data_IF_899028892722
#
_entry.id   IF_899028892722
#
_cell.length_a   1.000
_cell.length_b   1.000
_cell.length_c   1.000
_cell.angle_alpha   90.00
_cell.angle_beta   90.00
_cell.angle_gamma   90.00
#
_symmetry.space_group_name_H-M   'P 1'
#
loop_
_entity.id
_entity.type
_entity.pdbx_description
1 polymer ?
#
# COMPACT_ATOMS: atom_id res chain seq x y z
N UNK A 1 23.29 39.70 69.62
CA UNK A 1 24.26 39.04 68.34
C UNK A 1 23.05 37.98 67.67
N UNK A 2 21.61 37.70 68.28
CA UNK A 2 21.09 36.52 67.35
C UNK A 2 20.46 37.53 66.23
N UNK A 3 20.20 38.66 66.46
CA UNK A 3 19.28 39.45 65.19
C UNK A 3 20.30 39.73 64.11
N UNK A 4 21.55 40.13 64.18
CA UNK A 4 22.64 40.31 63.08
C UNK A 4 22.88 38.80 62.42
N UNK A 5 23.12 37.96 63.19
CA UNK A 5 23.32 36.17 62.34
C UNK A 5 21.81 36.41 61.77
N UNK A 6 21.06 36.51 61.65
CA UNK A 6 20.23 36.32 61.20
C UNK A 6 19.90 36.95 59.59
N UNK A 7 20.25 38.29 60.06
CA UNK A 7 20.43 38.92 58.68
C UNK A 7 21.80 38.51 57.88
N UNK A 8 22.67 38.42 58.49
CA UNK A 8 23.79 37.58 57.47
C UNK A 8 23.32 36.51 56.57
N UNK A 9 22.31 35.77 57.42
CA UNK A 9 22.14 34.36 56.64
C UNK A 9 21.00 34.64 55.72
N UNK A 10 20.38 36.08 55.75
CA UNK A 10 19.35 36.34 54.65
C UNK A 10 19.80 36.94 53.59
N UNK A 11 20.93 37.59 53.74
CA UNK A 11 22.01 38.45 52.68
C UNK A 11 22.66 37.18 51.97
N UNK A 12 23.04 36.11 52.64
CA UNK A 12 24.22 35.00 51.53
C UNK A 12 22.72 34.25 51.15
N UNK A 13 21.22 34.06 51.74
CA UNK A 13 20.63 33.30 50.83
C UNK A 13 20.23 34.13 49.57
N UNK A 14 20.19 35.17 49.72
CA UNK A 14 19.83 36.17 48.55
C UNK A 14 20.84 36.30 46.87
N UNK A 15 22.31 36.48 47.64
CA UNK A 15 23.33 36.36 47.01
C UNK A 15 23.35 34.88 46.24
N UNK A 16 22.83 33.49 46.48
CA UNK A 16 22.81 32.71 46.37
C UNK A 16 22.10 32.46 45.12
N UNK A 17 20.58 33.07 45.04
CA UNK A 17 19.78 32.89 44.16
C UNK A 17 19.70 33.82 43.37
N UNK A 18 20.82 34.97 43.86
CA UNK A 18 21.43 36.04 42.57
C UNK A 18 22.40 35.41 41.42
N UNK A 19 23.07 34.10 42.03
CA UNK A 19 23.94 33.44 40.80
C UNK A 19 23.49 32.55 40.10
N UNK A 20 22.14 31.89 40.53
CA UNK A 20 21.26 31.35 39.67
C UNK A 20 20.82 32.15 38.11
N UNK A 21 19.97 32.87 39.11
CA UNK A 21 19.49 33.86 37.46
C UNK A 21 20.17 34.28 36.67
N UNK A 22 21.67 34.92 37.37
CA UNK A 22 22.60 35.31 36.09
C UNK A 22 23.11 33.74 35.24
N UNK A 23 22.98 32.99 35.70
CA UNK A 23 23.86 31.84 35.05
C UNK A 23 22.59 31.44 33.79
N UNK A 24 21.70 31.64 34.15
CA UNK A 24 20.80 31.53 33.08
C UNK A 24 20.36 32.32 31.87
N UNK A 25 20.96 33.25 32.02
CA UNK A 25 21.13 34.40 31.33
C UNK A 25 22.14 34.59 30.23
N UNK A 26 23.33 33.58 30.50
CA UNK A 26 24.58 33.52 29.75
C UNK A 26 24.68 32.24 28.51
N UNK A 27 23.22 31.60 29.15
CA UNK A 27 23.41 30.50 27.47
C UNK A 27 22.22 30.57 26.37
N UNK A 28 21.59 32.37 26.56
CA UNK A 28 21.34 32.91 24.91
C UNK A 28 22.12 32.98 23.84
N UNK A 29 23.31 32.56 23.91
CA UNK A 29 24.37 32.82 22.63
C UNK A 29 24.17 31.97 21.66
N UNK A 30 23.27 33.04 20.66
CA UNK A 30 22.90 32.74 19.64
C UNK A 30 23.05 31.27 18.76
N UNK A 31 22.09 29.94 18.83
CA UNK A 31 21.79 29.03 18.12
C UNK A 31 20.53 29.32 17.40
N UNK A 32 20.29 29.58 16.04
CA UNK A 32 19.27 29.94 15.25
C UNK A 32 18.99 28.76 16.03
N UNK A 33 17.22 28.48 16.73
CA UNK A 33 16.87 27.87 16.88
C UNK A 33 16.15 27.79 15.29
N UNK A 34 16.42 26.84 14.60
CA UNK A 34 15.30 26.36 13.47
C UNK A 34 14.32 25.76 14.09
N UNK A 35 13.16 26.07 14.18
CA UNK A 35 11.87 25.69 15.43
C UNK A 35 12.02 24.51 15.50
N UNK A 36 12.75 23.50 15.98
CA UNK A 36 12.50 22.14 16.46
C UNK A 36 10.88 22.39 17.19
N UNK A 37 9.77 22.05 16.41
CA UNK A 37 8.56 21.39 17.02
C UNK A 37 9.35 20.12 17.77
N UNK A 38 9.04 20.46 19.10
CA UNK A 38 9.04 19.38 20.22
C UNK A 38 8.28 18.22 19.59
N UNK A 39 8.82 17.47 18.50
CA UNK A 39 8.59 15.65 18.32
C UNK A 39 7.58 15.45 19.78
N UNK A 40 6.38 15.62 20.01
CA UNK A 40 5.68 14.85 20.41
C UNK A 40 6.11 13.24 20.07
N UNK A 41 6.56 12.57 20.29
CA UNK A 41 6.61 10.95 20.00
C UNK A 41 5.78 10.33 20.17
N UNK A 42 4.33 10.57 20.09
CA UNK A 42 3.19 10.01 20.02
C UNK A 42 3.26 8.75 19.10
N UNK A 43 3.92 7.87 19.91
CA UNK A 43 3.96 6.49 19.22
C UNK A 43 1.91 6.27 19.10
N UNK A 44 1.82 6.58 18.47
CA UNK A 44 0.80 6.04 17.89
C UNK A 44 0.81 4.42 17.58
N UNK A 45 0.09 4.12 18.31
CA UNK A 45 -0.48 2.58 17.83
C UNK A 45 0.46 1.44 16.75
N UNK A 46 1.41 1.25 17.54
CA UNK A 46 2.68 0.16 16.71
C UNK A 46 2.89 0.03 15.02
N UNK A 47 2.88 1.81 14.83
CA UNK A 47 3.74 2.25 13.72
C UNK A 47 4.72 2.23 13.12
N UNK A 48 5.63 1.34 12.90
CA UNK A 48 6.87 0.96 12.41
C UNK A 48 7.50 2.08 11.56
N UNK A 49 6.71 2.68 10.84
CA UNK A 49 6.85 4.23 9.96
C UNK A 49 6.91 5.47 10.38
N UNK A 50 7.90 5.46 10.32
CA UNK A 50 8.65 7.17 10.55
C UNK A 50 7.67 8.07 10.06
N UNK A 51 7.21 9.43 10.80
CA UNK A 51 6.41 10.74 10.18
C UNK A 51 7.09 10.95 8.74
N UNK A 52 8.75 10.78 8.70
CA UNK A 52 8.86 11.56 7.46
C UNK A 52 8.92 10.36 6.43
N UNK A 53 8.85 9.15 6.48
CA UNK A 53 7.80 7.93 5.40
C UNK A 53 6.93 8.26 5.29
N UNK A 54 5.95 8.66 5.70
CA UNK A 54 4.59 8.79 6.03
C UNK A 54 4.64 10.13 5.62
N UNK A 55 4.98 10.88 5.69
CA UNK A 55 4.95 12.47 4.67
C UNK A 55 5.41 12.18 2.94
N UNK A 56 6.33 11.89 2.69
CA UNK A 56 6.72 11.36 1.51
C UNK A 56 5.60 11.32 0.54
N UNK A 57 4.50 10.32 0.89
CA UNK A 57 3.99 9.63 -0.16
C UNK A 57 2.30 9.88 0.32
N UNK A 58 2.03 10.96 1.83
CA UNK A 58 0.64 11.09 2.01
C UNK A 58 0.21 12.27 1.68
N UNK A 59 1.36 12.95 0.96
CA UNK A 59 0.88 14.19 0.18
C UNK A 59 -0.49 13.98 -1.31
N UNK A 60 -1.69 13.91 -0.32
CA UNK A 60 -3.14 14.55 -1.14
C UNK A 60 -2.97 13.67 -2.31
N UNK A 61 -3.28 13.19 -2.49
CA UNK A 61 -4.47 12.16 -4.05
C UNK A 61 -5.19 13.86 -4.18
N UNK A 62 -4.49 14.61 -4.77
CA UNK A 62 -5.63 15.53 -5.65
C UNK A 62 -6.09 14.80 -6.43
N UNK A 63 -7.13 13.99 -6.30
CA UNK A 63 -7.83 13.63 -6.92
C UNK A 63 -7.96 14.44 -8.12
N UNK A 64 -7.98 13.76 -9.38
CA UNK A 64 -7.34 14.52 -10.95
C UNK A 64 -8.97 14.66 -11.54
N UNK A 65 -9.25 15.67 -11.75
CA UNK A 65 -11.01 16.51 -11.56
C UNK A 65 -11.00 14.99 -13.06
N UNK A 66 -12.79 14.85 -13.63
CA UNK A 66 -12.58 14.16 -14.67
C UNK A 66 -12.23 14.98 -16.45
N UNK A 67 -12.22 16.69 -15.86
CA UNK A 67 -11.54 17.36 -16.97
C UNK A 67 -10.49 17.06 -17.06
N UNK A 68 -9.94 16.76 -16.49
CA UNK A 68 -7.97 16.42 -16.40
C UNK A 68 -7.51 15.49 -16.59
N UNK A 69 -8.65 14.21 -16.70
CA UNK A 69 -8.19 13.12 -17.09
C UNK A 69 -8.47 12.96 -18.23
N UNK A 70 -7.02 12.84 -19.54
CA UNK A 70 -7.44 12.64 -20.67
C UNK A 70 -7.85 11.41 -21.50
N UNK A 71 -7.11 10.49 -20.68
CA UNK A 71 -6.96 8.89 -21.44
C UNK A 71 -7.01 8.05 -19.50
N UNK A 72 -7.82 6.90 -20.01
CA UNK A 72 -7.51 6.22 -18.65
C UNK A 72 -7.85 4.35 -19.00
N UNK A 73 -7.26 3.76 -18.39
CA UNK A 73 -7.43 2.29 -18.96
C UNK A 73 -7.23 1.20 -17.54
N UNK A 74 -8.11 0.57 -17.39
CA UNK A 74 -8.40 0.04 -16.34
C UNK A 74 -7.97 -1.63 -16.79
N UNK A 75 -6.16 -2.11 -15.61
CA UNK A 75 -5.65 -3.26 -16.12
C UNK A 75 -6.27 -4.30 -14.91
N UNK A 76 -6.18 -5.45 -14.67
CA UNK A 76 -6.29 -6.48 -13.64
C UNK A 76 -4.73 -7.27 -13.46
N UNK A 77 -4.09 -7.24 -12.57
CA UNK A 77 -2.88 -8.05 -12.45
C UNK A 77 -3.27 -9.34 -11.19
N UNK A 78 -2.55 -9.95 -11.68
CA UNK A 78 -2.22 -11.59 -10.93
C UNK A 78 -0.69 -11.24 -10.37
N UNK A 79 -1.11 -10.42 -9.00
CA UNK A 79 0.38 -10.75 -8.28
C UNK A 79 1.02 -11.72 -7.31
N UNK A 80 1.53 -12.98 -8.38
CA UNK A 80 2.23 -14.51 -7.94
C UNK A 80 3.06 -13.65 -6.64
N UNK A 81 3.37 -14.74 -5.24
CA UNK A 81 4.21 -14.44 -4.22
C UNK A 81 5.14 -14.98 -4.19
N UNK A 82 5.01 -15.91 -5.22
CA UNK A 82 6.27 -16.72 -5.75
C UNK A 82 7.55 -16.19 -6.18
N UNK A 83 7.45 -15.14 -6.52
CA UNK A 83 8.06 -14.12 -7.77
C UNK A 83 8.82 -13.20 -6.42
N UNK A 84 10.21 -13.21 -6.47
CA UNK A 84 10.96 -12.57 -6.13
C UNK A 84 10.88 -11.34 -5.12
N UNK A 85 10.88 -10.30 -6.15
CA UNK A 85 9.94 -8.66 -5.85
C UNK A 85 8.78 -8.85 -5.16
N UNK A 86 7.88 -9.97 -5.20
CA UNK A 86 6.77 -10.04 -4.56
C UNK A 86 6.33 -10.88 -2.67
N UNK A 87 7.87 -11.48 -2.66
CA UNK A 87 7.97 -12.45 -1.70
C UNK A 87 8.12 -11.62 -0.63
N UNK A 88 8.40 -9.53 -0.35
CA UNK A 88 8.05 -8.88 0.73
C UNK A 88 6.21 -9.25 0.96
N UNK A 89 5.38 -9.43 -0.05
CA UNK A 89 4.07 -9.30 0.49
C UNK A 89 3.99 -10.50 1.44
N UNK A 90 4.70 -11.56 1.79
CA UNK A 90 4.47 -12.79 1.95
C UNK A 90 5.01 -12.61 3.36
N UNK A 91 6.28 -11.87 3.27
CA UNK A 91 6.60 -12.03 4.34
C UNK A 91 6.24 -11.16 5.57
N UNK A 92 6.31 -11.57 6.91
CA UNK A 92 6.43 -12.77 7.83
C UNK A 92 5.45 -13.43 7.36
N UNK A 93 5.40 -14.84 7.65
CA UNK A 93 4.63 -16.08 7.48
C UNK A 93 3.28 -15.75 8.56
N UNK A 94 4.65 -15.84 10.14
CA UNK A 94 3.87 -15.32 11.36
C UNK A 94 4.98 -14.02 11.85
N UNK A 95 3.53 -13.26 12.49
CA UNK A 95 3.62 -12.10 12.98
C UNK A 95 5.28 -11.87 14.05
N UNK A 96 6.37 -11.21 13.78
CA UNK A 96 7.55 -11.22 14.18
C UNK A 96 7.31 -9.66 14.48
N UNK A 97 7.71 -9.35 16.12
CA UNK A 97 8.17 -7.93 16.31
C UNK A 97 6.74 -6.81 16.21
N UNK A 98 5.66 -7.16 16.02
CA UNK A 98 4.14 -6.56 15.52
C UNK A 98 4.39 -6.57 13.68
N UNK A 99 5.20 -6.84 13.07
CA UNK A 99 5.25 -6.89 11.40
C UNK A 99 3.97 -7.87 11.23
N UNK A 100 3.09 -8.17 10.50
CA UNK A 100 2.40 -8.93 9.66
C UNK A 100 2.59 -8.92 8.07
N UNK A 101 2.82 -9.56 7.63
CA UNK A 101 2.22 -9.37 6.20
C UNK A 101 1.12 -9.53 5.62
N UNK A 102 0.97 -8.99 4.13
CA UNK A 102 -0.38 -7.96 3.93
C UNK A 102 -1.74 -8.81 3.73
N UNK A 103 -1.68 -9.73 3.73
CA UNK A 103 -2.73 -10.76 4.07
C UNK A 103 -3.40 -10.55 5.73
N UNK A 104 -2.49 -11.18 6.26
CA UNK A 104 -2.88 -10.83 7.89
C UNK A 104 -3.12 -9.42 8.28
N UNK A 105 -2.89 -8.14 7.86
CA UNK A 105 -3.31 -7.16 7.94
C UNK A 105 -4.47 -6.78 7.42
N UNK A 106 -4.61 -7.43 6.21
CA UNK A 106 -6.58 -7.00 5.55
C UNK A 106 -7.08 -8.08 6.93
N UNK A 107 -6.73 -9.42 6.83
CA UNK A 107 -7.51 -10.44 7.89
C UNK A 107 -8.13 -9.62 8.78
N UNK A 108 -6.66 -8.87 9.75
CA UNK A 108 -7.45 -8.83 10.72
C UNK A 108 -8.13 -6.96 11.13
N UNK A 109 -8.04 -6.10 10.07
CA UNK A 109 -8.84 -4.77 9.55
C UNK A 109 -10.18 -5.28 9.01
N UNK A 110 -10.40 -6.62 8.79
CA UNK A 110 -11.61 -7.24 8.07
C UNK A 110 -12.64 -7.58 10.01
N UNK A 111 -11.57 -8.45 10.46
CA UNK A 111 -11.75 -9.01 11.97
C UNK A 111 -12.71 -8.01 12.76
N UNK A 112 -11.43 -6.47 12.75
CA UNK A 112 -12.18 -5.67 13.62
C UNK A 112 -13.42 -4.96 12.79
N UNK A 113 -14.01 -5.30 11.98
CA UNK A 113 -14.87 -4.29 11.45
C UNK A 113 -14.42 -2.96 10.63
N UNK A 114 -12.99 -3.28 10.51
CA UNK A 114 -12.81 -1.87 10.43
C UNK A 114 -12.36 -1.11 8.82
N UNK A 115 -12.69 -1.93 7.79
CA UNK A 115 -12.80 -2.24 6.28
C UNK A 115 -13.87 -2.61 5.72
N UNK A 116 -14.42 -2.92 4.95
CA UNK A 116 -15.93 -2.99 4.35
C UNK A 116 -14.97 -4.21 3.11
N UNK A 117 -15.34 -5.45 2.97
CA UNK A 117 -15.44 -6.00 1.77
C UNK A 117 -16.55 -6.25 1.21
N UNK A 118 -16.07 -6.80 0.17
CA UNK A 118 -17.31 -6.64 -1.55
C UNK A 118 -16.95 -8.19 -1.86
N UNK A 119 -18.50 -8.27 -2.75
CA UNK A 119 -18.04 -9.60 -3.28
C UNK A 119 -17.50 -9.73 -4.68
N UNK A 120 -16.61 -10.83 -4.75
CA UNK A 120 -15.76 -11.27 -6.01
C UNK A 120 -16.83 -11.93 -6.73
N UNK A 121 -17.16 -11.08 -7.71
CA UNK A 121 -18.15 -11.31 -8.56
C UNK A 121 -17.55 -11.73 -10.01
N UNK A 122 -16.45 -12.76 -10.67
CA UNK A 122 -16.45 -13.39 -11.62
C UNK A 122 -15.35 -12.05 -12.05
N UNK A 123 -14.44 -11.47 -11.21
CA UNK A 123 -13.83 -10.44 -11.38
C UNK A 123 -14.06 -9.27 -11.95
N UNK A 124 -15.65 -8.89 -11.35
CA UNK A 124 -16.21 -7.60 -11.19
C UNK A 124 -15.98 -6.67 -10.28
N UNK A 125 -15.66 -5.47 -10.21
CA UNK A 125 -15.02 -5.19 -8.64
C UNK A 125 -16.74 -3.87 -8.96
N UNK A 126 -17.45 -4.32 -8.22
CA UNK A 126 -18.80 -3.60 -7.54
C UNK A 126 -18.52 -3.01 -6.02
N UNK A 127 -18.19 -1.99 -5.80
CA UNK A 127 -18.30 -1.36 -4.91
C UNK A 127 -19.20 -0.85 -4.05
N UNK A 128 -20.63 -1.13 -4.31
CA UNK A 128 -22.06 -0.46 -3.63
C UNK A 128 -22.10 -1.29 -2.49
N UNK A 129 -22.70 -0.91 -1.30
CA UNK A 129 -23.13 -1.68 0.19
C UNK A 129 -24.18 -2.93 -0.40
N UNK A 130 -24.74 -2.77 -1.63
CA UNK A 130 -25.55 -4.20 -1.89
C UNK A 130 -24.54 -5.58 -2.26
N UNK A 131 -23.23 -5.19 -2.68
CA UNK A 131 -22.48 -6.34 -2.40
C UNK A 131 -21.23 -6.47 -1.38
N UNK A 132 -21.60 -5.35 -0.54
CA UNK A 132 -20.88 -5.26 0.79
C UNK A 132 -20.89 -7.02 1.47
N UNK A 133 -20.13 -8.09 1.32
CA UNK A 133 -20.18 -8.54 2.14
C UNK A 133 -19.68 -8.77 3.81
N UNK A 134 -20.45 -9.45 4.89
CA UNK A 134 -20.52 -9.62 6.08
C UNK A 134 -19.35 -10.08 6.46
N UNK A 135 -18.61 -9.77 7.24
CA UNK A 135 -17.46 -10.54 7.99
C UNK A 135 -17.27 -12.11 8.38
N UNK A 136 -18.41 -11.83 8.98
CA UNK A 136 -19.31 -13.63 9.53
C UNK A 136 -19.06 -14.77 8.57
N UNK A 137 -19.44 -14.09 7.01
CA UNK A 137 -20.09 -14.82 6.24
C UNK A 137 -18.88 -15.23 5.11
N UNK A 138 -17.84 -13.99 4.96
CA UNK A 138 -15.90 -14.62 4.65
C UNK A 138 -15.36 -15.63 5.37
N UNK A 139 -15.69 -15.76 7.00
CA UNK A 139 -14.94 -16.88 7.73
C UNK A 139 -15.15 -17.73 7.30
N UNK A 140 -17.15 -18.20 7.28
CA UNK A 140 -17.42 -19.08 7.23
C UNK A 140 -17.48 -19.46 5.93
N UNK A 141 -17.04 -18.82 5.40
CA UNK A 141 -16.97 -19.62 3.65
C UNK A 141 -15.70 -19.73 3.11
N UNK A 142 -14.55 -19.55 4.11
CA UNK A 142 -13.25 -19.56 3.81
C UNK A 142 -12.87 -20.80 4.81
N UNK A 143 -13.97 -21.60 6.13
CA UNK A 143 -13.67 -22.21 6.64
C UNK A 143 -12.61 -21.60 8.13
N UNK A 144 -12.32 -20.08 8.04
CA UNK A 144 -11.21 -19.28 9.56
C UNK A 144 -12.09 -19.54 10.71
N UNK A 145 -11.66 -20.25 11.66
CA UNK A 145 -11.85 -20.45 12.74
C UNK A 145 -12.24 -18.95 13.33
N UNK A 146 -12.84 -18.82 13.94
CA UNK A 146 -13.18 -17.27 14.71
C UNK A 146 -14.01 -17.45 16.21
N UNK A 147 -13.46 -16.24 17.08
CA UNK A 147 -14.72 -16.40 18.15
C UNK A 147 -14.95 -14.73 18.00
N UNK A 148 -16.07 -14.32 18.90
CA UNK A 148 -16.99 -13.12 18.63
C UNK A 148 -15.56 -12.12 19.90
N UNK A 149 -15.19 -11.41 19.63
CA UNK A 149 -14.59 -10.35 20.67
C UNK A 149 -15.11 -9.65 21.31
N UNK A 150 -14.21 -9.39 22.48
CA UNK A 150 -15.03 -8.03 23.83
C UNK A 150 -15.48 -7.15 23.02
N UNK A 151 -16.65 -7.01 23.54
CA UNK A 151 -17.52 -5.64 22.62
C UNK A 151 -17.96 -5.52 21.22
N UNK A 152 -18.10 -6.41 20.84
CA UNK A 152 -18.68 -7.04 19.66
C UNK A 152 -19.99 -6.64 19.95
N UNK A 153 -20.84 -5.95 18.96
CA UNK A 153 -22.14 -5.69 19.08
C UNK A 153 -22.56 -5.99 17.72
N UNK A 154 -24.36 -6.37 17.74
CA UNK A 154 -25.15 -6.81 16.30
C UNK A 154 -24.75 -5.70 15.08
N UNK A 155 -24.76 -4.53 15.79
CA UNK A 155 -24.23 -3.28 14.46
C UNK A 155 -23.09 -3.34 14.13
N UNK A 156 -22.10 -3.51 15.09
CA UNK A 156 -20.29 -3.58 14.79
C UNK A 156 -19.88 -5.29 15.12
N UNK A 157 -20.26 -5.96 14.66
CA UNK A 157 -19.84 -7.61 14.87
C UNK A 157 -17.75 -7.21 14.61
N UNK A 158 -17.60 -7.61 15.78
CA UNK A 158 -15.93 -7.64 15.66
C UNK A 158 -16.00 -9.42 15.92
N UNK A 159 -14.82 -10.02 15.36
CA UNK A 159 -14.55 -11.52 15.82
C UNK A 159 -12.76 -11.40 16.14
N UNK A 160 -12.55 -12.41 16.59
CA UNK A 160 -11.11 -12.61 17.43
C UNK A 160 -11.07 -14.00 16.48
N UNK A 161 -9.29 -13.67 15.36
CA UNK A 161 -9.26 -15.26 14.64
C UNK A 161 -7.60 -15.38 15.67
N UNK A 162 -7.60 -16.74 15.88
CA UNK A 162 -5.95 -17.49 16.18
C UNK A 162 -4.82 -16.74 15.11
N UNK A 163 -3.97 -16.33 15.45
CA UNK A 163 -2.85 -16.44 14.43
C UNK A 163 -2.51 -17.55 13.61
N UNK A 164 -2.62 -18.60 14.40
CA UNK A 164 -2.30 -20.07 13.78
C UNK A 164 -3.26 -20.51 12.88
N UNK A 165 -4.83 -19.72 12.68
CA UNK A 165 -6.06 -19.88 12.61
C UNK A 165 -6.20 -19.33 10.44
N UNK A 166 -5.10 -18.29 10.56
CA UNK A 166 -5.30 -17.57 9.78
C UNK A 166 -4.55 -18.11 8.73
N UNK A 167 -5.02 -18.60 7.09
CA UNK A 167 -4.65 -19.55 6.55
C UNK A 167 -3.38 -18.21 5.33
N UNK A 168 -2.48 -17.98 6.21
CA UNK A 168 -1.64 -17.14 5.28
C UNK A 168 -0.43 -18.11 4.21
N UNK A 169 -0.40 -19.73 4.48
CA UNK A 169 0.48 -20.37 3.66
C UNK A 169 -0.38 -20.79 2.38
N UNK A 170 -1.89 -20.51 2.57
CA UNK A 170 -2.76 -20.38 1.24
C UNK A 170 -3.10 -19.84 0.38
N UNK A 171 -2.57 -18.34 0.93
CA UNK A 171 -2.89 -17.14 0.03
C UNK A 171 -1.38 -16.33 -0.63
N UNK A 172 -1.19 -17.58 -2.00
CA UNK A 172 -0.13 -17.15 -2.43
C UNK A 172 0.06 -15.94 -3.82
N UNK A 173 -1.22 -15.45 -4.12
CA UNK A 173 -1.56 -14.34 -4.82
C UNK A 173 -2.83 -13.55 -4.27
N UNK A 174 -2.09 -12.52 -5.16
CA UNK A 174 -3.32 -11.52 -5.06
C UNK A 174 -4.23 -10.89 -6.39
N UNK A 175 -4.71 -10.74 -6.39
CA UNK A 175 -5.39 -9.93 -7.58
C UNK A 175 -5.82 -8.50 -7.09
N UNK A 176 -4.97 -7.64 -8.39
CA UNK A 176 -4.83 -6.32 -8.04
C UNK A 176 -6.05 -5.34 -9.33
N UNK A 177 -6.54 -3.98 -8.89
CA UNK A 177 -7.48 -3.41 -10.09
C UNK A 177 -6.48 -2.39 -10.03
N UNK A 178 -6.14 -1.98 -11.05
CA UNK A 178 -5.30 -0.54 -11.26
C UNK A 178 -5.67 0.37 -12.52
N UNK A 179 -5.69 1.14 -12.10
CA UNK A 179 -6.68 2.30 -13.19
C UNK A 179 -5.34 3.52 -13.48
N UNK A 180 -5.13 3.21 -14.54
CA UNK A 180 -3.69 3.51 -15.48
C UNK A 180 -4.46 5.37 -15.93
N UNK A 181 -3.86 6.29 -15.53
CA UNK A 181 -4.34 7.60 -15.67
C UNK A 181 -3.18 8.67 -15.91
N UNK A 182 -3.83 9.36 -17.08
CA UNK A 182 -2.50 10.21 -17.74
C UNK A 182 -3.07 11.75 -17.17
N UNK A 183 -2.29 11.82 -16.19
CA UNK A 183 -2.83 13.26 -15.19
C UNK A 183 -1.84 14.81 -16.12
N UNK A 184 -2.53 15.42 -17.08
CA UNK A 184 -2.60 16.66 -18.14
C UNK A 184 -1.69 17.65 -17.32
N UNK A 185 -2.18 18.11 -15.89
CA UNK A 185 -1.00 18.94 -15.54
C UNK A 185 0.19 18.43 -14.64
N UNK A 186 0.18 17.73 -14.62
CA UNK A 186 1.74 16.72 -14.32
C UNK A 186 2.25 16.39 -15.47
N UNK A 187 1.92 16.01 -16.73
CA UNK A 187 2.03 15.37 -17.63
C UNK A 187 3.05 13.71 -17.43
N UNK A 188 1.82 13.26 -16.33
CA UNK A 188 2.36 12.07 -16.20
C UNK A 188 1.65 10.77 -16.21
N UNK A 189 1.88 9.70 -16.63
CA UNK A 189 0.97 8.39 -16.72
C UNK A 189 1.40 7.48 -15.30
N UNK A 190 0.34 7.11 -14.57
CA UNK A 190 0.54 7.01 -13.04
C UNK A 190 -0.67 5.37 -13.04
N UNK A 191 -0.11 4.27 -12.72
CA UNK A 191 -0.96 3.43 -12.26
C UNK A 191 -1.70 4.09 -10.86
N UNK A 192 -2.91 3.84 -10.22
CA UNK A 192 -3.17 3.75 -9.14
C UNK A 192 -4.17 2.05 -9.09
N UNK A 193 -4.03 1.96 -7.71
CA UNK A 193 -4.44 1.06 -7.14
C UNK A 193 -5.61 1.08 -6.94
N UNK A 194 -6.73 0.57 -7.48
CA UNK A 194 -8.26 0.87 -6.80
C UNK A 194 -8.76 -0.51 -5.73
N UNK A 195 -8.24 -1.39 -6.01
CA UNK A 195 -8.77 -2.99 -5.20
C UNK A 195 -7.79 -3.91 -5.20
N UNK A 196 -8.15 -4.48 -4.13
CA UNK A 196 -7.13 -5.75 -3.64
C UNK A 196 -7.66 -7.00 -3.53
N UNK A 197 -7.67 -8.18 -3.80
CA UNK A 197 -8.12 -9.33 -3.67
C UNK A 197 -7.23 -10.44 -3.27
N UNK A 198 -7.43 -10.75 -2.08
CA UNK A 198 -6.73 -12.02 -1.60
C UNK A 198 -7.26 -13.04 -2.94
N UNK A 199 -6.14 -14.47 -3.18
CA UNK A 199 -6.43 -15.49 -3.92
C UNK A 199 -5.82 -16.44 -2.93
N UNK A 200 -6.91 -17.61 -2.90
CA UNK A 200 -6.21 -18.82 -1.92
C UNK A 200 -6.01 -20.03 -2.83
N UNK A 201 -5.12 -20.69 -2.54
CA UNK A 201 -4.39 -21.45 -3.24
C UNK A 201 -4.65 -22.58 -2.53
N UNK A 202 -5.98 -23.99 -2.97
CA UNK A 202 -5.80 -24.80 -2.23
C UNK A 202 -6.03 -26.19 -3.54
N UNK A 203 -5.12 -27.53 -3.45
CA UNK A 203 -4.65 -28.31 -3.89
C UNK A 203 -6.52 -29.17 -3.93
N UNK A 204 -6.57 -29.72 -4.77
CA UNK A 204 -7.78 -30.55 -4.24
C UNK A 204 -7.29 -31.93 -3.96
N UNK A 205 -8.19 -32.90 -2.89
CA UNK A 205 -7.66 -34.19 -2.69
C UNK A 205 -7.34 -35.33 -3.43
N UNK A 206 -7.45 -34.85 -4.79
CA UNK A 206 -7.47 -35.98 -5.62
C UNK A 206 -5.69 -36.21 -5.98
N UNK A 207 -4.86 -34.66 -5.78
CA UNK A 207 -3.85 -34.09 -6.60
C UNK A 207 -3.94 -33.34 -7.79
N UNK A 208 -3.12 -32.44 -7.96
CA UNK A 208 -3.32 -31.78 -9.52
C UNK A 208 -2.85 -30.55 -8.82
N UNK A 209 -2.75 -29.07 -9.97
CA UNK A 209 -2.76 -28.04 -9.82
C UNK A 209 -3.35 -27.22 -8.56
N UNK A 210 -2.87 -27.08 -7.97
CA UNK A 210 -3.70 -25.63 -7.08
C UNK A 210 -4.78 -25.01 -7.87
N UNK A 211 -6.40 -24.97 -7.19
CA UNK A 211 -6.89 -23.97 -7.57
C UNK A 211 -7.57 -22.67 -7.10
N UNK A 212 -7.31 -21.84 -7.81
CA UNK A 212 -7.43 -20.58 -7.16
C UNK A 212 -8.77 -20.27 -6.70
N UNK A 213 -8.87 -19.73 -5.20
CA UNK A 213 -10.40 -19.13 -5.11
C UNK A 213 -10.20 -17.58 -4.57
N UNK A 214 -10.26 -17.32 -5.48
CA UNK A 214 -10.34 -15.27 -4.81
C UNK A 214 -11.40 -15.04 -3.88
N UNK A 215 -10.98 -14.68 -3.22
CA UNK A 215 -11.97 -14.68 -1.53
C UNK A 215 -12.91 -13.21 -1.70
N UNK A 216 -12.20 -12.23 -1.59
CA UNK A 216 -13.06 -10.78 -1.69
C UNK A 216 -12.35 -9.59 -2.51
N UNK A 217 -13.02 -8.41 -2.53
CA UNK A 217 -12.62 -7.25 -2.75
C UNK A 217 -12.23 -6.50 -1.57
N UNK A 218 -11.14 -6.11 -1.56
CA UNK A 218 -11.38 -4.75 -0.44
C UNK A 218 -10.54 -3.23 -1.35
N UNK A 219 -11.29 -2.28 -1.14
CA UNK A 219 -10.76 -0.76 -1.96
C UNK A 219 -9.72 -0.67 -1.14
N UNK A 220 -8.49 -0.24 -1.89
CA UNK A 220 -7.28 0.34 -1.84
C UNK A 220 -7.17 1.48 -1.04
N UNK A 221 -7.81 2.65 -1.13
CA UNK A 221 -8.47 3.64 -0.15
C UNK A 221 -8.96 3.41 1.07
N UNK A 222 -9.71 2.50 1.23
CA UNK A 222 -9.73 2.01 2.51
C UNK A 222 -8.81 1.26 3.85
N UNK A 223 -7.65 0.83 2.55
CA UNK A 223 -6.37 -0.20 3.31
C UNK A 223 -5.61 0.61 3.86
N UNK A 224 -5.62 1.89 2.67
CA UNK A 224 -4.37 2.94 2.78
C UNK A 224 -3.28 3.57 4.17
N UNK A 225 -4.88 3.92 4.81
CA UNK A 225 -4.48 4.88 5.77
C UNK A 225 -3.37 3.77 6.76
N UNK A 226 -3.64 2.37 7.34
CA UNK A 226 -3.53 1.17 7.51
C UNK A 226 -2.13 0.59 7.32
N UNK A 227 -1.85 1.09 5.93
CA UNK A 227 -0.73 0.49 4.80
C UNK A 227 0.19 1.12 5.20
N UNK A 228 -0.21 2.99 5.04
CA UNK A 228 1.17 3.57 4.82
C UNK A 228 1.55 3.29 6.78
N UNK A 229 1.10 2.85 7.90
CA UNK A 229 1.58 2.38 8.74
C UNK A 229 2.22 1.49 9.35
N UNK A 230 2.73 0.60 8.50
CA UNK A 230 2.38 -0.78 8.47
C UNK A 230 4.38 -0.89 7.48
N UNK A 231 5.36 -0.83 7.60
CA UNK A 231 6.54 -1.15 7.45
C UNK A 231 6.92 -2.49 6.40
N UNK A 232 7.16 -2.54 5.28
CA UNK A 232 7.45 -3.60 4.05
C UNK A 232 8.96 -3.71 4.20
N UNK A 233 9.52 -4.61 4.08
CA UNK A 233 10.99 -5.33 3.95
C UNK A 233 10.87 -5.96 2.40
N UNK A 234 11.47 -5.10 1.40
CA UNK A 234 11.94 -4.85 0.05
C UNK A 234 13.88 -5.43 0.32
N UNK A 235 13.93 -5.22 1.26
CA UNK A 235 15.20 -5.50 1.07
C UNK A 235 15.62 -6.68 2.49
N UNK A 236 16.80 -7.30 2.62
CA UNK A 236 17.17 -8.00 3.37
C UNK A 236 17.68 -7.03 5.01
N UNK A 237 17.66 -5.82 4.79
CA UNK A 237 18.55 -5.00 5.73
C UNK A 237 17.08 -4.30 6.61
N UNK A 238 17.01 -3.24 6.27
CA UNK A 238 16.00 -2.57 6.86
C UNK A 238 14.91 -2.37 6.07
N UNK A 239 13.88 -1.88 6.31
CA UNK A 239 12.33 -1.39 6.22
C UNK A 239 12.64 0.18 5.36
N UNK A 240 12.46 0.07 4.22
CA UNK A 240 12.64 1.33 3.82
C UNK A 240 11.37 2.33 2.96
N UNK A 241 10.70 1.48 3.05
CA UNK A 241 8.77 1.71 2.43
C UNK A 241 7.74 1.32 3.40
N UNK A 242 6.96 2.24 2.98
CA UNK A 242 5.68 1.30 3.45
C UNK A 242 4.96 0.35 2.81
N UNK A 243 3.95 -0.44 3.31
CA UNK A 243 3.26 -1.06 2.32
C UNK A 243 1.88 -0.44 1.22
N UNK A 244 1.98 1.19 1.16
CA UNK A 244 1.40 2.07 0.76
C UNK A 244 2.31 2.56 -0.59
N UNK A 245 3.92 2.41 -0.30
CA UNK A 245 4.84 2.88 -0.86
C UNK A 245 5.22 2.47 -2.11
N UNK A 246 5.00 1.05 -1.43
CA UNK A 246 4.94 -0.47 -2.50
C UNK A 246 3.83 -0.42 -3.24
N UNK A 247 2.61 0.08 -3.08
CA UNK A 247 1.72 -0.10 -4.08
C UNK A 247 1.58 1.16 -4.94
N UNK A 248 1.92 2.28 -4.29
CA UNK A 248 1.48 3.46 -4.92
C UNK A 248 3.37 3.51 -5.43
N UNK A 249 4.29 3.35 -5.79
CA UNK A 249 5.68 3.10 -6.60
C UNK A 249 5.54 1.79 -7.72
N UNK A 250 3.98 1.37 -7.76
CA UNK A 250 4.38 -0.14 -8.43
C UNK A 250 5.63 -0.83 -8.54
N UNK A 251 5.90 -0.86 -7.13
CA UNK A 251 6.88 -1.58 -7.45
C UNK A 251 6.92 -3.83 -7.14
N UNK A 252 5.91 -3.81 -7.06
CA UNK A 252 4.97 -5.68 -7.38
C UNK A 252 5.38 -6.00 -8.92
N UNK A 253 5.75 -7.21 -8.82
CA UNK A 253 5.37 -7.71 -10.46
C UNK A 253 4.17 -8.33 -10.60
N UNK A 254 3.55 -8.35 -11.51
CA UNK A 254 2.30 -8.61 -11.80
C UNK A 254 1.87 -9.08 -13.28
N UNK A 255 1.16 -10.04 -13.28
CA UNK A 255 0.95 -10.58 -14.83
C UNK A 255 -0.70 -9.95 -15.26
N UNK A 256 -0.98 -9.55 -16.23
CA UNK A 256 -2.35 -9.02 -16.97
C UNK A 256 -2.68 -10.01 -17.28
N UNK A 257 -3.88 -10.15 -16.38
CA UNK A 257 -4.75 -11.58 -16.47
C UNK A 257 -6.39 -10.59 -16.89
N UNK A 258 -6.46 -9.43 -16.78
CA UNK A 258 -7.59 -9.06 -17.78
C UNK A 258 -7.38 -7.74 -17.94
N UNK A 259 -7.96 -7.23 -18.74
CA UNK A 259 -8.34 -6.04 -18.96
C UNK A 259 -9.86 -5.37 -19.01
N UNK A 260 -9.96 -4.51 -18.73
CA UNK A 260 -11.47 -3.87 -19.07
C UNK A 260 -11.85 -4.25 -20.25
N UNK A 261 -13.44 -5.21 -20.61
CA UNK A 261 -13.95 -5.39 -21.74
C UNK A 261 -14.97 -5.52 -22.00
N UNK A 262 -15.77 -5.57 -23.06
CA UNK A 262 -17.42 -5.57 -22.84
C UNK A 262 -17.88 -7.09 -22.55
N UNK A 263 -16.96 -7.66 -23.16
CA UNK A 263 -17.52 -9.11 -22.96
C UNK A 263 -16.79 -10.15 -21.19
N UNK A 264 -16.32 -9.16 -20.24
CA UNK A 264 -15.88 -9.48 -18.93
C UNK A 264 -14.98 -10.59 -19.15
N UNK A 265 -14.25 -10.99 -20.17
CA UNK A 265 -13.50 -12.18 -20.51
C UNK A 265 -11.89 -11.76 -20.23
N UNK A 266 -11.43 -12.92 -19.55
CA UNK A 266 -9.88 -12.95 -18.96
C UNK A 266 -9.50 -13.07 -19.81
N UNK A 267 -7.85 -12.44 -20.23
CA UNK A 267 -6.92 -13.02 -21.16
C UNK A 267 -6.67 -14.52 -21.78
N UNK A 268 -6.62 -15.28 -20.55
CA UNK A 268 -6.93 -16.40 -21.32
C UNK A 268 -7.66 -17.27 -21.70
N UNK A 269 -9.36 -16.41 -21.70
CA UNK A 269 -10.35 -17.10 -22.14
C UNK A 269 -10.61 -16.34 -23.28
N UNK A 270 -9.45 -15.11 -23.96
CA UNK A 270 -9.57 -14.66 -24.82
C UNK A 270 -8.27 -15.51 -25.95
N UNK A 271 -7.34 -15.67 -25.51
CA UNK A 271 -6.05 -16.50 -26.04
C UNK A 271 -5.46 -17.63 -25.29
N UNK A 272 -6.55 -18.53 -25.76
CA UNK A 272 -5.98 -19.78 -25.14
C UNK A 272 -4.62 -20.46 -25.54
N UNK A 273 -3.90 -19.75 -26.18
CA UNK A 273 -2.59 -20.33 -26.58
C UNK A 273 -1.80 -19.76 -25.69
N UNK A 274 -0.75 -20.37 -25.18
CA UNK A 274 0.22 -19.86 -23.71
C UNK A 274 0.83 -18.58 -24.38
N UNK A 275 1.58 -19.06 -25.75
CA UNK A 275 2.32 -17.41 -26.49
C UNK A 275 1.86 -17.13 -26.90
N UNK A 276 0.17 -17.24 -27.53
CA UNK A 276 -0.75 -15.58 -27.82
C UNK A 276 -0.88 -15.01 -26.87
N UNK A 277 -1.24 -15.83 -25.56
CA UNK A 277 -1.40 -15.01 -24.00
C UNK A 277 -0.28 -13.90 -23.52
N UNK A 278 0.77 -14.64 -23.94
CA UNK A 278 2.22 -13.86 -23.51
C UNK A 278 2.04 -12.41 -24.44
N UNK A 279 2.68 -12.81 -25.68
CA UNK A 279 2.40 -12.07 -26.70
C UNK A 279 1.34 -10.48 -26.28
N UNK A 280 0.04 -11.12 -25.88
CA UNK A 280 -0.98 -10.00 -25.86
C UNK A 280 -0.71 -8.91 -24.73
N UNK A 281 -0.23 -10.42 -23.54
CA UNK A 281 -0.09 -9.38 -22.47
C UNK A 281 1.58 -8.28 -22.38
N UNK A 282 2.34 -8.84 -23.32
CA UNK A 282 3.46 -8.12 -23.05
C UNK A 282 2.98 -6.97 -24.55
N UNK A 283 2.16 -6.87 -25.61
CA UNK A 283 1.68 -6.20 -26.26
C UNK A 283 0.66 -4.95 -25.17
N UNK A 284 0.21 -5.00 -24.74
CA UNK A 284 0.10 -4.15 -23.43
C UNK A 284 0.43 -3.64 -22.70
N UNK A 285 1.51 -4.32 -22.19
CA UNK A 285 2.61 -4.02 -21.15
C UNK A 285 3.52 -2.76 -22.15
N UNK A 286 4.02 -3.19 -23.35
CA UNK A 286 4.61 -2.33 -23.63
C UNK A 286 3.80 -1.10 -24.63
N UNK A 287 2.26 -1.21 -24.63
CA UNK A 287 1.68 0.37 -24.89
C UNK A 287 1.34 1.36 -23.41
N UNK A 288 1.14 0.65 -21.92
CA UNK A 288 1.27 1.38 -21.32
C UNK A 288 2.94 1.78 -21.12
N UNK A 289 4.03 1.22 -20.82
CA UNK A 289 5.62 1.74 -21.01
C UNK A 289 5.64 2.72 -21.80
N UNK A 290 5.56 2.65 -23.05
CA UNK A 290 5.49 3.74 -23.81
C UNK A 290 4.71 4.59 -24.37
N UNK A 291 3.56 4.67 -23.53
CA UNK A 291 2.53 6.02 -23.57
C UNK A 291 2.89 7.33 -23.68
N UNK A 292 4.39 7.32 -22.70
CA UNK A 292 4.33 8.58 -22.26
C UNK A 292 5.57 9.32 -23.67
N UNK A 293 6.37 8.65 -24.26
CA UNK A 293 7.73 8.32 -24.78
C UNK A 293 6.11 8.67 -26.33
N UNK A 294 4.94 8.52 -26.30
CA UNK A 294 4.55 8.88 -27.66
C UNK A 294 3.73 10.71 -27.54
N UNK A 295 3.57 10.62 -26.16
CA UNK A 295 3.33 11.92 -26.23
C UNK A 295 4.15 13.19 -26.35
N UNK A 296 5.21 12.80 -26.49
CA UNK A 296 6.33 13.83 -26.84
C UNK A 296 6.66 13.62 -28.49
N UNK A 297 6.86 15.23 -28.57
CA UNK A 297 6.98 15.14 -30.67
C UNK A 297 8.60 15.15 -30.35
N UNK A 298 9.08 13.94 -31.55
CA UNK A 298 10.44 13.59 -31.29
C UNK A 298 11.33 14.53 -31.74
N UNK A 299 12.08 14.83 -31.28
CA UNK A 299 13.45 15.98 -31.66
C UNK A 299 13.25 15.69 -32.91
N UNK A 300 14.80 16.95 -33.36
CA UNK A 300 15.01 16.57 -34.89
C UNK A 300 15.97 15.76 -35.11
N UNK A 301 16.90 15.72 -34.58
CA UNK A 301 17.61 14.44 -34.34
C UNK A 301 17.27 12.68 -34.50
N UNK A 302 15.67 12.47 -33.80
CA UNK A 302 15.39 11.41 -33.69
C UNK A 302 14.38 11.31 -35.36
N UNK A 303 14.17 12.34 -35.69
CA UNK A 303 13.23 12.61 -36.97
C UNK A 303 14.36 12.01 -37.98
N UNK A 304 15.74 12.78 -38.27
CA UNK A 304 16.51 12.22 -39.23
C UNK A 304 17.05 10.80 -38.79
N UNK A 305 17.63 10.49 -37.71
CA UNK A 305 17.68 8.80 -37.76
C UNK A 305 16.73 8.14 -37.75
N UNK A 306 15.23 8.23 -37.43
CA UNK A 306 14.67 7.21 -38.17
C UNK A 306 14.02 7.37 -39.61
N UNK A 307 14.69 8.29 -40.23
CA UNK A 307 14.53 8.32 -41.62
C UNK A 307 15.53 7.52 -42.31
N UNK A 308 16.49 7.76 -41.78
CA UNK A 308 18.17 7.26 -42.33
C UNK A 308 17.81 5.76 -42.24
N UNK A 309 17.48 5.32 -41.41
CA UNK A 309 17.02 3.66 -40.75
C UNK A 309 16.30 2.78 -41.55
N UNK A 310 15.04 3.93 -42.09
CA UNK A 310 14.02 3.48 -43.15
C UNK A 310 14.67 3.75 -44.74
N UNK A 311 15.51 4.51 -44.77
CA UNK A 311 15.95 4.63 -46.04
C UNK A 311 17.33 3.48 -46.21
N UNK A 312 17.93 2.85 -45.18
CA UNK A 312 18.93 2.09 -45.23
C UNK A 312 18.20 0.56 -45.26
N UNK A 313 16.82 0.23 -44.81
CA UNK A 313 16.25 -0.60 -45.07
C UNK A 313 15.45 -1.00 -46.40
N UNK A 314 15.02 0.02 -47.50
CA UNK A 314 14.84 -0.07 -48.34
C UNK A 314 15.81 0.05 -49.53
N UNK A 315 17.18 -0.06 -49.29
CA UNK A 315 18.19 -0.26 -50.01
C UNK A 315 19.21 -1.64 -49.56
#
# INVERSE_FOLDING_TARGET
>A
MHKILRISLAAIALLLLGSELCAQEQSQGSVVRRGGRERKTEQQDGSQVTQRMQSFYSDKDESISDADRQWMRVIYRSIDLDKDKNAALYFPEEPIEGQENLFRIIMRLLANNTIPAYEYLDGREIFTDQYRIKTRDVLDRFYIPYTEAKGSTEKNPRFTIDPSDVPTNEVLSYYVVERWEFDTRHNRLRPVVEAICPVLHRSGDFGGDALKYPMFWVKFSDLRPYLAAQAIFVDDNLPTCSYDDFFTLNMYDGDIYKTRNLKNKSMVQQYPDPDALKRAQDSIQSRLDNFESKLWVPTREEVIAAREAREALEA
#
